data_IF_260845352664
#
_entry.id   IF_260845352664
#
_cell.length_a   1.000
_cell.length_b   1.000
_cell.length_c   1.000
_cell.angle_alpha   90.00
_cell.angle_beta   90.00
_cell.angle_gamma   90.00
#
_symmetry.space_group_name_H-M   'P 1'
#
loop_
_entity.id
_entity.type
_entity.pdbx_description
1 polymer ?
#
# COMPACT_ATOMS: atom_id res chain seq x y z
N UNK A 1 -35.49 -4.09 -56.86
CA UNK A 1 -35.04 -4.80 -55.27
C UNK A 1 -33.67 -4.39 -54.70
N UNK A 2 -32.69 -4.71 -55.84
CA UNK A 2 -31.14 -4.65 -55.05
C UNK A 2 -30.29 -3.57 -54.71
N UNK A 3 -30.91 -2.51 -56.12
CA UNK A 3 -30.40 -1.25 -55.59
C UNK A 3 -30.93 -0.59 -54.00
N UNK A 4 -31.73 -0.26 -54.06
CA UNK A 4 -32.80 0.53 -52.39
C UNK A 4 -31.96 -0.08 -51.12
N UNK A 5 -31.92 -1.92 -51.47
CA UNK A 5 -31.34 -2.09 -50.55
C UNK A 5 -29.40 -2.07 -49.96
N UNK A 6 -28.66 -1.68 -51.40
CA UNK A 6 -27.58 -1.28 -50.93
C UNK A 6 -27.47 0.17 -50.53
N UNK A 7 -28.38 1.29 -50.82
CA UNK A 7 -28.52 2.53 -50.46
C UNK A 7 -28.53 2.73 -48.87
N UNK A 8 -29.22 1.76 -48.69
CA UNK A 8 -29.96 1.56 -46.89
C UNK A 8 -28.43 0.97 -46.39
N UNK A 9 -27.84 0.19 -46.75
CA UNK A 9 -26.22 -0.77 -46.39
C UNK A 9 -25.09 0.57 -45.92
N UNK A 10 -25.31 1.49 -46.94
CA UNK A 10 -24.12 2.53 -46.95
C UNK A 10 -24.62 3.57 -46.52
N UNK A 11 -25.80 3.79 -45.89
CA UNK A 11 -26.49 5.00 -45.70
C UNK A 11 -25.10 5.57 -44.08
N UNK A 12 -25.55 6.77 -44.21
CA UNK A 12 -24.29 7.17 -43.23
C UNK A 12 -24.57 6.62 -41.67
N UNK A 13 -26.19 6.64 -41.16
CA UNK A 13 -26.34 6.14 -39.48
C UNK A 13 -25.58 4.59 -39.94
N UNK A 14 -25.71 3.91 -40.31
CA UNK A 14 -25.55 2.50 -40.35
C UNK A 14 -23.78 2.38 -40.74
N UNK A 15 -23.25 3.08 -41.19
CA UNK A 15 -21.41 3.01 -40.93
C UNK A 15 -21.33 3.81 -40.12
N UNK A 16 -22.12 4.83 -39.23
CA UNK A 16 -21.59 5.22 -38.12
C UNK A 16 -21.78 4.16 -36.94
N UNK A 17 -22.65 3.31 -37.02
CA UNK A 17 -23.09 2.25 -36.02
C UNK A 17 -21.93 1.25 -36.46
N UNK A 18 -21.94 0.71 -37.43
CA UNK A 18 -20.90 0.16 -37.93
C UNK A 18 -19.59 0.52 -36.60
N UNK A 19 -19.25 1.59 -37.68
CA UNK A 19 -17.80 2.40 -37.21
C UNK A 19 -17.64 2.29 -35.74
N UNK A 20 -19.01 2.74 -34.63
CA UNK A 20 -19.34 2.96 -33.51
C UNK A 20 -18.52 1.27 -33.05
N UNK A 21 -19.22 0.48 -33.54
CA UNK A 21 -19.88 -1.14 -33.01
C UNK A 21 -17.88 -1.73 -33.04
N UNK A 22 -17.31 -1.03 -34.09
CA UNK A 22 -15.95 -1.84 -34.39
C UNK A 22 -14.57 -0.80 -33.89
N UNK A 23 -14.68 0.46 -33.71
CA UNK A 23 -14.02 1.21 -33.32
C UNK A 23 -13.75 1.22 -31.91
N UNK A 24 -15.16 1.43 -31.05
CA UNK A 24 -14.77 1.68 -29.59
C UNK A 24 -14.15 0.17 -28.95
N UNK A 25 -14.57 -1.19 -29.25
CA UNK A 25 -13.68 -1.91 -28.30
C UNK A 25 -12.13 -2.04 -28.88
N UNK A 26 -11.70 -1.29 -29.79
CA UNK A 26 -10.42 -1.32 -30.08
C UNK A 26 -9.82 -0.20 -29.36
N UNK A 27 -10.55 1.08 -28.98
CA UNK A 27 -10.62 2.11 -28.28
C UNK A 27 -9.94 1.35 -26.66
N UNK A 28 -11.10 0.70 -26.37
CA UNK A 28 -10.80 0.04 -25.00
C UNK A 28 -9.76 -0.71 -25.00
N UNK A 29 -9.59 -1.45 -25.51
CA UNK A 29 -8.17 -2.22 -26.06
C UNK A 29 -7.06 -1.82 -25.51
N UNK A 30 -6.84 -0.49 -26.27
CA UNK A 30 -5.95 0.25 -26.49
C UNK A 30 -5.56 1.03 -25.33
N UNK A 31 -6.63 2.01 -24.13
CA UNK A 31 -6.81 1.98 -22.83
C UNK A 31 -6.53 1.18 -21.91
N UNK A 32 -6.49 -0.17 -22.19
CA UNK A 32 -6.49 -1.16 -21.08
C UNK A 32 -4.92 -1.54 -21.27
N UNK A 33 -4.55 -2.18 -22.97
CA UNK A 33 -2.85 -1.57 -23.13
C UNK A 33 -1.97 -0.91 -22.08
N UNK A 34 -2.72 0.42 -22.42
CA UNK A 34 -1.86 1.48 -21.94
C UNK A 34 -1.69 1.42 -19.93
N UNK A 35 -2.86 1.07 -19.67
CA UNK A 35 -3.28 1.17 -18.22
C UNK A 35 -2.21 -0.04 -17.70
N UNK A 36 -2.35 -1.28 -18.68
CA UNK A 36 -1.55 -2.59 -18.36
C UNK A 36 0.15 -1.87 -18.60
N UNK A 37 0.43 -1.53 -19.26
CA UNK A 37 2.15 -1.18 -18.95
C UNK A 37 2.46 0.00 -18.09
N UNK A 38 1.63 0.99 -18.26
CA UNK A 38 2.19 1.64 -16.82
C UNK A 38 2.28 1.22 -15.61
N UNK A 39 1.18 -0.03 -15.27
CA UNK A 39 1.82 -1.20 -13.83
C UNK A 39 2.85 -1.15 -14.11
N UNK A 40 3.11 -2.12 -15.45
CA UNK A 40 4.43 -3.08 -15.77
C UNK A 40 6.00 -2.07 -15.48
N UNK A 41 5.45 -0.39 -15.75
CA UNK A 41 6.67 0.53 -15.84
C UNK A 41 7.05 0.61 -14.61
N UNK A 42 6.03 0.83 -13.94
CA UNK A 42 6.20 1.44 -12.00
C UNK A 42 6.72 -0.11 -11.75
N UNK A 43 6.55 -1.49 -11.52
CA UNK A 43 6.99 -2.41 -11.20
C UNK A 43 8.20 -2.49 -11.89
N UNK A 44 9.29 -2.13 -12.78
CA UNK A 44 10.30 -1.98 -13.35
C UNK A 44 11.11 -1.23 -12.90
N UNK A 45 11.02 -0.32 -12.36
CA UNK A 45 11.70 0.74 -11.96
C UNK A 45 11.30 0.24 -10.36
N UNK A 46 10.61 0.06 -9.47
CA UNK A 46 10.66 -0.41 -8.29
C UNK A 46 12.13 -1.57 -8.43
N UNK A 47 11.78 -2.39 -9.40
CA UNK A 47 13.05 -3.70 -9.55
C UNK A 47 14.29 -2.78 -9.73
N UNK A 48 14.18 -2.10 -10.72
CA UNK A 48 15.73 -1.03 -10.89
C UNK A 48 15.78 0.04 -9.63
N UNK A 49 14.86 0.43 -8.48
CA UNK A 49 15.81 0.64 -7.58
C UNK A 49 16.10 -0.46 -6.85
N UNK A 50 15.32 -1.39 -6.36
CA UNK A 50 15.64 -2.46 -5.40
C UNK A 50 17.15 -2.85 -5.53
N UNK A 51 17.33 -2.83 -7.07
CA UNK A 51 18.51 -3.62 -7.85
C UNK A 51 19.74 -2.16 -7.47
N UNK A 52 19.33 -0.82 -7.40
CA UNK A 52 20.73 -0.18 -7.35
C UNK A 52 20.75 -0.16 -5.64
N UNK A 53 19.75 -0.57 -4.74
CA UNK A 53 19.88 -0.20 -3.15
C UNK A 53 20.62 -1.95 -2.93
N UNK A 54 20.27 -2.92 -3.39
CA UNK A 54 21.39 -4.17 -3.64
C UNK A 54 22.80 -3.82 -3.49
N UNK A 55 23.09 -3.55 -4.73
CA UNK A 55 24.19 -2.96 -5.24
C UNK A 55 24.83 -1.92 -3.90
N UNK A 56 24.13 -0.58 -3.58
CA UNK A 56 24.65 0.32 -2.33
C UNK A 56 24.88 -0.49 -1.49
N UNK A 57 24.01 -1.54 -0.98
CA UNK A 57 24.14 -2.39 0.11
C UNK A 57 26.14 -3.16 -0.03
N UNK A 58 26.15 -3.83 -1.27
CA UNK A 58 27.19 -4.63 -1.61
C UNK A 58 28.24 -3.91 -1.50
N UNK A 59 28.15 -2.37 -1.70
CA UNK A 59 29.67 -1.31 -2.02
C UNK A 59 30.16 -1.14 -0.49
N UNK A 60 29.28 -0.97 0.76
CA UNK A 60 28.73 -0.44 1.57
C UNK A 60 29.26 -1.89 3.23
N UNK A 61 29.58 -3.02 2.38
CA UNK A 61 29.58 -4.08 3.39
C UNK A 61 30.51 -3.85 4.67
N UNK A 62 31.04 -2.77 5.24
CA UNK A 62 31.45 -2.35 6.59
C UNK A 62 30.69 -2.32 7.64
N UNK A 63 29.68 -1.62 7.44
CA UNK A 63 28.76 -1.01 8.20
C UNK A 63 27.79 -1.21 8.38
N UNK A 64 26.92 -1.67 10.06
CA UNK A 64 26.53 -2.23 10.36
C UNK A 64 25.12 -2.62 9.33
N UNK A 65 24.09 -4.04 9.27
CA UNK A 65 23.77 -4.64 8.47
C UNK A 65 22.29 -4.43 9.43
N UNK A 66 22.19 -3.81 10.11
CA UNK A 66 20.55 -3.70 10.69
C UNK A 66 19.52 -2.75 10.48
N UNK A 67 18.65 -2.50 10.33
CA UNK A 67 17.46 -1.60 9.59
C UNK A 67 17.55 -0.43 10.41
N UNK A 68 18.20 -0.01 10.96
CA UNK A 68 18.48 1.38 12.13
C UNK A 68 19.99 2.30 11.67
N UNK A 69 20.73 1.01 10.81
CA UNK A 69 21.94 1.39 10.37
C UNK A 69 21.94 2.33 9.61
N UNK A 70 23.37 3.59 9.63
CA UNK A 70 23.41 5.24 9.05
C UNK A 70 23.29 4.70 7.89
N UNK A 71 23.36 3.65 6.96
CA UNK A 71 23.40 3.43 5.65
C UNK A 71 22.20 3.52 4.91
N UNK A 72 20.72 3.33 5.66
CA UNK A 72 19.70 3.46 5.21
C UNK A 72 19.19 4.84 5.10
N UNK A 73 20.20 5.98 5.88
CA UNK A 73 19.48 7.07 6.49
C UNK A 73 19.49 7.85 5.29
N UNK A 74 20.18 7.67 4.09
CA UNK A 74 20.40 8.79 3.36
C UNK A 74 19.53 8.22 1.93
N UNK A 75 19.56 6.59 1.83
CA UNK A 75 18.43 6.47 0.90
C UNK A 75 16.77 6.41 1.09
N UNK A 76 16.24 6.42 2.38
CA UNK A 76 15.34 6.23 3.03
C UNK A 76 15.10 8.26 3.07
N UNK A 77 15.82 9.11 3.11
CA UNK A 77 15.45 10.23 2.87
C UNK A 77 15.12 11.03 1.29
N UNK A 78 15.93 10.46 0.61
CA UNK A 78 15.73 10.41 -0.93
C UNK A 78 14.35 9.92 -1.06
N UNK A 79 13.71 8.11 -0.99
CA UNK A 79 12.79 8.46 -1.28
C UNK A 79 11.38 8.67 -0.20
N UNK A 80 11.62 9.71 0.71
CA UNK A 80 10.73 10.16 1.91
C UNK A 80 10.53 11.64 1.23
N UNK A 81 11.82 11.88 0.67
CA UNK A 81 11.33 13.59 -0.14
C UNK A 81 10.25 13.34 -1.27
N UNK A 82 11.07 12.22 -2.34
CA UNK A 82 9.77 11.99 -3.20
C UNK A 82 8.46 11.56 -3.04
N UNK A 83 7.66 10.80 -2.10
CA UNK A 83 6.85 10.62 -1.70
C UNK A 83 6.09 11.95 -1.09
N UNK A 84 6.82 12.62 -0.53
CA UNK A 84 6.45 14.02 0.16
C UNK A 84 6.33 14.83 -0.18
N UNK A 85 7.15 15.04 -1.37
CA UNK A 85 6.75 15.77 -2.86
C UNK A 85 5.73 15.49 -4.10
N UNK A 86 5.54 14.38 -3.97
CA UNK A 86 4.38 13.52 -4.71
C UNK A 86 3.04 14.14 -4.10
N UNK A 87 3.01 13.88 -2.63
CA UNK A 87 1.95 14.06 -1.84
C UNK A 87 1.57 15.24 -1.92
N UNK A 88 2.48 16.28 -1.85
CA UNK A 88 1.88 17.84 -1.50
C UNK A 88 1.60 18.46 -2.65
N UNK A 89 1.78 18.22 -4.18
CA UNK A 89 1.59 18.15 -5.54
C UNK A 89 0.50 17.45 -5.54
N UNK A 90 0.26 16.59 -6.08
CA UNK A 90 -0.47 15.63 -6.58
C UNK A 90 -1.93 15.48 -5.37
N UNK A 91 -1.88 15.09 -3.79
CA UNK A 91 -2.51 15.76 -3.65
C UNK A 91 -3.03 16.19 -2.00
N UNK A 92 -2.09 17.20 -2.25
CA UNK A 92 -2.23 18.80 -1.61
C UNK A 92 -2.50 17.79 0.13
N UNK A 93 -1.82 16.98 0.28
CA UNK A 93 -1.85 16.47 1.88
C UNK A 93 -1.37 17.39 2.34
N UNK A 94 -2.02 17.60 3.85
CA UNK A 94 -1.73 18.40 5.23
C UNK A 94 -1.55 16.84 5.83
N UNK A 95 -0.94 17.32 7.23
CA UNK A 95 -0.47 16.44 8.12
C UNK A 95 -0.40 17.48 9.40
N UNK A 96 -1.32 17.06 10.46
CA UNK A 96 -1.15 17.81 12.02
C UNK A 96 -0.78 16.81 12.93
N UNK A 97 -0.52 17.41 14.15
CA UNK A 97 -0.47 16.31 15.14
C UNK A 97 0.86 15.41 15.32
N UNK A 98 1.60 15.82 14.21
CA UNK A 98 3.08 14.57 14.51
C UNK A 98 3.54 15.26 15.91
N UNK A 99 3.63 16.58 16.34
CA UNK A 99 3.95 16.38 17.64
C UNK A 99 3.63 15.72 18.52
N UNK A 100 2.15 14.91 18.67
CA UNK A 100 1.81 14.12 20.12
C UNK A 100 2.49 12.68 19.61
N UNK A 101 3.52 12.14 18.70
CA UNK A 101 4.00 11.16 18.50
C UNK A 101 5.55 11.20 19.41
N UNK A 102 5.10 10.26 21.01
CA UNK A 102 5.96 9.82 21.50
C UNK A 102 7.61 9.46 20.92
N UNK A 103 8.34 10.63 21.68
CA UNK A 103 9.91 10.26 21.51
C UNK A 103 10.30 9.19 21.13
N UNK A 104 9.49 7.86 22.23
CA UNK A 104 9.96 6.56 22.71
C UNK A 104 9.23 5.59 21.36
N UNK A 105 8.97 4.57 21.87
CA UNK A 105 8.52 3.47 21.47
C UNK A 105 6.82 3.57 21.54
N UNK A 106 5.97 2.66 20.50
CA UNK A 106 4.60 2.88 20.32
C UNK A 106 3.99 2.25 18.97
N UNK A 107 2.51 2.08 18.97
CA UNK A 107 2.17 1.06 17.75
C UNK A 107 1.03 2.31 17.00
N UNK A 108 1.19 3.00 15.96
CA UNK A 108 0.49 3.49 15.16
C UNK A 108 -0.31 2.57 14.34
N UNK A 109 -1.47 2.97 14.86
CA UNK A 109 -2.89 2.31 14.42
C UNK A 109 -3.30 3.39 13.31
N UNK A 110 -3.92 2.90 12.23
CA UNK A 110 -4.35 3.59 11.01
C UNK A 110 -5.59 2.79 10.65
N UNK A 111 -6.66 3.46 9.83
CA UNK A 111 -7.62 2.50 8.52
C UNK A 111 -7.28 2.49 7.56
N UNK A 112 -7.08 1.16 6.86
CA UNK A 112 -6.75 0.66 6.20
C UNK A 112 -7.60 0.71 4.98
N UNK A 113 -7.20 1.94 4.17
CA UNK A 113 -8.02 2.42 2.52
C UNK A 113 -7.87 1.53 1.75
N UNK A 114 -8.31 1.30 0.79
CA UNK A 114 -7.92 0.50 -0.41
C UNK A 114 -6.25 0.41 -0.80
N UNK A 115 -6.25 1.65 -0.88
CA UNK A 115 -4.52 2.41 -0.52
C UNK A 115 -4.43 2.91 0.27
N UNK A 116 -3.36 2.68 1.16
CA UNK A 116 -3.12 3.30 2.36
C UNK A 116 -1.63 4.59 1.99
N UNK A 117 -2.55 5.32 1.03
CA UNK A 117 -1.67 6.81 0.35
C UNK A 117 -1.36 7.26 1.50
N UNK A 118 -1.92 7.92 2.60
CA UNK A 118 -2.27 8.95 3.27
C UNK A 118 -1.11 8.62 4.71
N UNK A 119 -1.43 6.84 4.49
CA UNK A 119 -0.16 6.54 5.81
C UNK A 119 0.96 6.30 4.99
N UNK A 120 1.28 5.92 4.14
CA UNK A 120 2.71 6.35 3.46
C UNK A 120 3.28 8.17 3.34
N UNK A 121 2.68 8.89 3.42
CA UNK A 121 2.67 10.59 4.01
C UNK A 121 2.91 10.82 5.06
N UNK A 122 2.29 10.56 5.63
CA UNK A 122 2.50 10.04 7.02
C UNK A 122 4.08 9.75 7.45
N UNK A 123 4.45 8.24 7.04
CA UNK A 123 5.64 7.91 7.47
C UNK A 123 7.01 8.47 6.94
N UNK A 124 6.46 8.96 5.42
CA UNK A 124 7.44 9.68 4.96
C UNK A 124 8.21 10.99 5.47
N UNK A 125 6.47 11.80 5.66
CA UNK A 125 6.76 13.70 6.69
C UNK A 125 7.65 13.34 8.17
N UNK A 126 7.05 12.44 8.45
CA UNK A 126 7.92 11.75 10.03
C UNK A 126 8.90 11.71 10.27
N UNK A 127 9.37 10.64 8.86
CA UNK A 127 10.96 10.70 8.94
C UNK A 127 11.61 11.91 8.63
N UNK A 128 10.97 12.27 7.71
CA UNK A 128 11.54 13.72 7.52
C UNK A 128 11.78 14.98 8.59
N UNK A 129 11.19 14.98 9.35
CA UNK A 129 10.93 15.95 10.47
C UNK A 129 12.08 15.16 12.07
N UNK A 130 11.70 14.02 12.12
CA UNK A 130 12.35 13.50 13.22
C UNK A 130 13.59 12.89 13.12
N UNK A 131 13.76 12.34 11.83
CA UNK A 131 15.15 11.76 11.21
C UNK A 131 14.84 10.00 12.08
N UNK A 132 13.39 9.37 12.67
CA UNK A 132 12.99 8.03 12.89
C UNK A 132 12.38 7.69 12.00
N UNK A 133 12.51 6.37 11.95
CA UNK A 133 11.51 5.20 11.05
C UNK A 133 10.62 5.11 11.97
N UNK A 134 9.65 4.62 10.61
CA UNK A 134 8.26 4.05 11.10
C UNK A 134 8.72 3.18 10.62
N UNK A 135 8.51 1.86 11.18
CA UNK A 135 8.37 0.67 10.89
C UNK A 135 6.86 0.04 10.13
N UNK A 136 6.71 0.01 9.56
CA UNK A 136 5.58 -0.59 8.89
C UNK A 136 5.03 -2.45 8.62
N UNK A 137 3.89 -2.52 9.22
CA UNK A 137 3.62 -3.73 8.62
C UNK A 137 3.42 -3.89 7.19
N UNK A 138 4.02 -5.05 6.52
CA UNK A 138 3.71 -5.18 4.55
C UNK A 138 2.96 -6.77 5.00
N UNK A 139 1.28 -6.50 4.15
CA UNK A 139 0.98 -7.90 3.95
C UNK A 139 2.08 -9.09 3.17
N UNK A 140 1.37 -10.18 3.84
CA UNK A 140 2.44 -11.38 3.57
C UNK A 140 2.58 -11.56 1.57
N UNK A 141 1.60 -11.28 0.84
CA UNK A 141 1.88 -11.40 -0.55
C UNK A 141 2.46 -10.22 -0.83
N UNK A 142 2.95 -9.38 -0.46
CA UNK A 142 3.25 -8.71 -1.22
C UNK A 142 4.89 -9.48 -1.58
N UNK A 143 5.73 -10.07 -0.63
CA UNK A 143 6.54 -10.93 -1.01
C UNK A 143 6.94 -12.03 -1.82
N UNK A 144 5.58 -12.47 -2.25
CA UNK A 144 5.17 -12.98 -3.54
C UNK A 144 5.10 -11.99 -5.26
N UNK A 145 5.88 -11.00 -5.00
CA UNK A 145 6.50 -9.92 -6.26
C UNK A 145 7.79 -9.72 -6.03
N UNK A 146 8.59 -10.76 -6.86
CA UNK A 146 9.87 -10.52 -6.74
C UNK A 146 10.55 -9.42 -7.20
N UNK A 147 11.97 -8.98 -6.91
CA UNK A 147 12.43 -8.36 -6.65
C UNK A 147 12.97 -6.73 -5.73
N UNK A 148 11.48 -6.31 -4.96
CA UNK A 148 11.07 -5.62 -4.41
C UNK A 148 11.32 -5.17 -3.07
N UNK A 149 12.42 -6.34 -2.43
CA UNK A 149 12.02 -7.22 -1.08
C UNK A 149 13.23 -6.37 -0.35
N UNK A 150 14.54 -5.41 -1.22
CA UNK A 150 15.23 -4.40 -1.14
C UNK A 150 15.10 -3.19 -0.56
N UNK A 151 13.64 -2.68 -1.52
CA UNK A 151 12.96 -1.44 -1.56
C UNK A 151 12.35 -1.40 -0.48
N UNK A 152 11.52 -2.89 0.17
CA UNK A 152 10.49 -2.70 0.83
C UNK A 152 11.50 -2.80 2.44
N UNK A 153 12.63 -2.88 2.49
CA UNK A 153 13.35 -3.41 3.40
C UNK A 153 14.21 -1.90 3.83
N UNK A 154 14.18 -0.97 2.73
CA UNK A 154 14.88 0.21 2.96
C UNK A 154 13.54 1.02 3.58
N UNK A 155 12.42 1.26 2.90
CA UNK A 155 11.43 1.61 3.12
C UNK A 155 10.81 1.71 4.30
N UNK A 156 11.42 0.20 5.02
CA UNK A 156 11.12 0.33 6.86
C UNK A 156 9.62 -0.85 6.87
N UNK A 157 9.20 -1.29 5.26
CA UNK A 157 8.11 -2.17 5.35
C UNK A 157 9.22 -3.69 5.31
N UNK A 158 8.04 -4.21 6.32
CA UNK A 158 8.59 -5.91 6.35
C UNK A 158 6.95 -6.61 7.15
N UNK A 159 6.90 -8.18 6.61
CA UNK A 159 6.06 -8.78 7.51
C UNK A 159 6.38 -9.46 8.68
N UNK A 160 5.86 -8.62 9.98
CA UNK A 160 6.65 -9.53 11.21
C UNK A 160 5.28 -10.44 11.94
N UNK A 161 6.01 -11.23 13.13
CA UNK A 161 5.89 -12.03 13.58
C UNK A 161 4.96 -11.27 14.76
N UNK A 162 3.85 -11.51 15.78
CA UNK A 162 3.67 -10.83 16.95
C UNK A 162 4.98 -10.67 18.53
N UNK A 163 6.07 -11.63 18.15
CA UNK A 163 6.66 -11.62 19.47
C UNK A 163 8.05 -10.61 18.23
N UNK A 164 8.33 -10.89 16.92
CA UNK A 164 9.02 -9.63 17.05
C UNK A 164 8.89 -8.01 16.82
N UNK A 165 7.40 -8.02 16.74
CA UNK A 165 6.65 -6.59 16.56
C UNK A 165 6.92 -5.85 18.86
N UNK A 166 6.93 -6.79 19.38
CA UNK A 166 6.77 -6.78 20.58
C UNK A 166 8.60 -6.66 20.73
N UNK A 167 9.67 -7.09 20.39
CA UNK A 167 10.84 -7.34 20.30
C UNK A 167 11.44 -5.95 20.00
N UNK A 168 10.80 -5.24 18.30
CA UNK A 168 11.08 -3.95 17.88
C UNK A 168 10.83 -3.06 18.98
N UNK A 169 9.17 -3.18 19.39
CA UNK A 169 9.02 -2.09 20.48
C UNK A 169 9.66 -2.00 21.73
N UNK A 170 10.03 -3.15 22.34
CA UNK A 170 10.78 -3.25 23.50
C UNK A 170 11.77 -2.91 23.02
N UNK A 171 12.92 -2.57 21.93
CA UNK A 171 14.13 -2.04 21.33
C UNK A 171 14.06 -0.44 20.93
N UNK A 172 12.74 0.24 21.52
CA UNK A 172 12.40 1.88 21.59
C UNK A 172 11.36 1.99 19.48
N UNK A 173 11.51 1.42 19.12
CA UNK A 173 10.96 1.71 17.93
C UNK A 173 9.22 2.07 17.80
N UNK A 174 9.30 2.52 16.67
CA UNK A 174 7.23 3.15 16.49
C UNK A 174 7.52 2.29 15.52
N UNK A 175 5.94 1.50 15.66
CA UNK A 175 5.67 0.42 14.11
C UNK A 175 4.26 0.74 13.71
N UNK A 176 3.78 0.66 12.28
CA UNK A 176 2.70 1.42 12.35
C UNK A 176 1.76 0.11 11.76
N UNK A 177 0.29 -0.24 12.01
CA UNK A 177 -0.60 -1.26 12.13
C UNK A 177 -1.34 -0.82 11.52
N UNK A 178 -2.17 -1.34 10.08
CA UNK A 178 -3.59 -1.44 10.26
C UNK A 178 -4.27 -2.87 10.85
N UNK A 179 -5.43 -2.71 11.84
CA UNK A 179 -5.58 -4.19 12.52
C UNK A 179 -6.88 -4.62 11.72
N UNK A 180 -7.58 -3.83 10.74
CA UNK A 180 -8.19 -4.18 9.58
C UNK A 180 -7.76 -4.96 8.68
N UNK A 181 -6.66 -4.73 7.84
CA UNK A 181 -6.10 -5.28 7.10
C UNK A 181 -6.95 -5.59 5.35
N UNK A 182 -6.28 -6.45 4.86
CA UNK A 182 -7.06 -6.63 3.74
C UNK A 182 -8.95 -6.81 3.65
N UNK A 183 -9.46 -7.19 5.15
CA UNK A 183 -10.99 -6.95 5.26
C UNK A 183 -11.15 -5.44 5.62
N UNK A 184 -10.26 -4.51 6.21
CA UNK A 184 -10.88 -3.09 6.39
C UNK A 184 -10.87 -2.36 5.20
N UNK A 185 -9.75 -2.54 4.07
CA UNK A 185 -9.43 -2.33 3.03
C UNK A 185 -10.28 -2.54 1.58
N UNK A 186 -10.78 -3.46 1.56
CA UNK A 186 -11.68 -4.14 0.64
C UNK A 186 -13.18 -3.55 1.12
N UNK A 187 -14.12 -3.83 2.36
CA UNK A 187 -15.14 -3.76 3.04
C UNK A 187 -15.60 -1.93 3.55
N UNK A 188 -14.67 -1.51 4.02
CA UNK A 188 -14.75 -0.27 4.64
C UNK A 188 -15.16 0.73 3.73
N UNK A 189 -16.22 1.50 3.76
CA UNK A 189 -16.67 2.67 2.89
C UNK A 189 -16.99 4.14 3.07
N UNK A 190 -16.94 4.16 4.71
CA UNK A 190 -17.82 5.18 5.88
C UNK A 190 -16.11 5.14 6.63
N UNK A 191 -15.03 4.82 6.78
CA UNK A 191 -14.20 4.76 7.68
C UNK A 191 -14.55 3.66 8.53
N UNK A 192 -15.41 2.51 8.86
CA UNK A 192 -16.00 1.79 9.66
C UNK A 192 -14.56 0.83 10.13
N UNK A 193 -14.07 0.62 11.21
CA UNK A 193 -13.06 0.20 11.77
C UNK A 193 -13.27 -1.33 11.33
N UNK A 194 -12.68 -2.18 10.96
CA UNK A 194 -13.01 -3.61 10.65
C UNK A 194 -11.97 -4.21 10.72
N UNK A 195 -11.50 -4.31 12.74
CA UNK A 195 -10.36 -5.56 12.96
C UNK A 195 -11.06 -7.07 12.86
N UNK A 196 -12.28 -7.39 13.35
CA UNK A 196 -13.34 -8.52 13.44
C UNK A 196 -12.19 -8.80 15.22
N UNK A 197 -11.97 -10.33 15.04
CA UNK A 197 -11.85 -10.93 15.91
C UNK A 197 -10.22 -10.35 16.48
N UNK A 198 -9.11 -9.76 15.23
CA UNK A 198 -7.97 -9.68 15.68
C UNK A 198 -7.55 -8.47 16.31
N UNK A 199 -6.71 -8.65 17.84
CA UNK A 199 -6.58 -8.33 18.79
C UNK A 199 -4.80 -8.41 18.82
N UNK A 200 -4.16 -8.70 18.29
CA UNK A 200 -2.43 -9.15 18.17
C UNK A 200 -1.84 -8.00 18.46
N UNK A 201 -2.33 -6.92 17.71
CA UNK A 201 -1.93 -5.74 17.78
C UNK A 201 -2.13 -5.31 19.29
N UNK A 202 -2.95 -4.97 19.85
CA UNK A 202 -3.07 -4.80 21.06
C UNK A 202 -2.47 -5.48 22.78
N UNK A 203 -2.53 -6.64 22.04
CA UNK A 203 -1.55 -8.00 22.76
C UNK A 203 -0.14 -7.24 22.68
N UNK A 204 0.08 -7.29 21.18
CA UNK A 204 1.46 -6.62 21.27
C UNK A 204 1.76 -4.91 22.55
N UNK A 205 1.12 -4.34 21.93
CA UNK A 205 1.41 -3.59 22.85
C UNK A 205 1.21 -3.35 24.29
N UNK A 206 0.16 -4.21 24.55
CA UNK A 206 0.44 -4.44 26.74
C UNK A 206 1.63 -5.20 26.79
N UNK A 207 2.17 -5.89 26.25
CA UNK A 207 3.29 -6.99 26.19
C UNK A 207 4.65 -5.93 26.10
N UNK A 208 4.57 -5.39 25.27
CA UNK A 208 5.88 -3.86 25.37
C UNK A 208 5.76 -2.97 26.05
N UNK A 209 4.23 -2.53 26.90
CA UNK A 209 3.84 -1.77 27.76
C UNK A 209 4.06 -0.21 27.17
N UNK A 210 3.44 -0.35 25.50
CA UNK A 210 3.81 0.93 24.98
C UNK A 210 2.32 1.70 24.24
N UNK A 211 2.08 2.66 24.14
CA UNK A 211 1.24 3.27 23.50
C UNK A 211 0.67 3.01 22.26
N UNK A 212 -0.75 2.90 22.55
CA UNK A 212 -1.05 3.16 21.05
C UNK A 212 -2.07 4.73 20.46
N UNK A 213 -1.34 4.47 19.02
CA UNK A 213 -1.63 5.67 19.30
C UNK A 213 -2.42 5.95 17.82
N UNK A 214 -3.44 5.82 17.33
CA UNK A 214 -4.66 6.08 16.77
C UNK A 214 -3.60 7.48 15.64
N UNK A 215 -4.20 7.28 14.29
CA UNK A 215 -4.22 8.32 13.66
C UNK A 215 -5.73 7.84 12.24
N UNK A 216 -5.96 9.27 11.94
CA UNK A 216 -7.08 8.98 10.99
C UNK A 216 -5.88 10.03 9.72
N UNK A 217 -6.70 9.43 8.73
CA UNK A 217 -6.65 9.73 7.35
C UNK A 217 -7.96 10.40 6.58
N UNK A 218 -7.93 11.20 5.98
CA UNK A 218 -9.69 12.16 5.94
C UNK A 218 -9.39 11.77 3.95
N UNK A 219 -10.40 11.23 3.57
CA UNK A 219 -10.31 11.36 2.11
C UNK A 219 -9.93 10.20 1.58
N UNK A 220 -9.55 9.05 2.03
CA UNK A 220 -9.32 7.90 1.67
C UNK A 220 -10.06 7.44 0.97
N UNK A 221 -11.61 7.20 1.80
CA UNK A 221 -12.54 6.27 1.43
C UNK A 221 -12.85 6.79 -0.03
N UNK A 222 -13.08 7.95 -0.19
CA UNK A 222 -13.56 8.85 -1.37
C UNK A 222 -12.47 8.91 -2.78
N UNK A 223 -11.51 8.89 -2.62
CA UNK A 223 -10.40 9.22 -3.01
C UNK A 223 -9.94 7.42 -3.97
N UNK A 224 -10.00 6.94 -3.25
CA UNK A 224 -10.31 5.26 -3.97
C UNK A 224 -11.44 4.19 -2.83
N UNK A 225 -12.38 4.10 -3.81
CA UNK A 225 -13.33 2.62 -3.95
C UNK A 225 -12.94 1.82 -4.21
N UNK A 226 -13.47 0.50 -3.45
CA UNK A 226 -13.39 -1.07 -3.89
C UNK A 226 -14.89 -0.81 -4.87
N UNK A 227 -14.39 -2.44 -5.89
CA UNK A 227 -15.62 -2.54 -6.35
C UNK A 227 -16.20 -3.99 -5.27
N UNK A 228 -16.25 -3.91 -3.91
CA UNK A 228 -15.91 -4.85 -3.16
C UNK A 228 -17.13 -5.81 -2.93
N UNK A 229 -18.32 -5.53 -3.61
CA UNK A 229 -19.81 -5.87 -3.49
C UNK A 229 -20.25 -7.22 -4.36
N UNK A 230 -19.27 -7.56 -5.02
CA UNK A 230 -19.75 -9.13 -6.01
C UNK A 230 -19.35 -10.19 -5.03
N UNK A 231 -20.29 -10.90 -4.82
CA UNK A 231 -20.44 -12.01 -3.99
C UNK A 231 -18.93 -13.07 -4.00
N UNK A 232 -18.56 -12.97 -5.16
CA UNK A 232 -17.69 -14.25 -5.31
C UNK A 232 -15.98 -13.54 -4.63
N UNK A 233 -16.12 -12.26 -4.71
CA UNK A 233 -14.93 -11.50 -4.15
C UNK A 233 -15.03 -12.06 -2.69
N UNK A 234 -16.31 -11.26 -1.97
CA UNK A 234 -16.10 -12.05 -1.15
C UNK A 234 -16.31 -13.30 -0.05
N UNK A 235 -16.64 -14.13 -0.79
CA UNK A 235 -16.23 -15.33 -0.67
C UNK A 235 -15.01 -16.26 -0.47
N UNK A 236 -13.74 -15.33 -1.63
CA UNK A 236 -12.65 -15.70 -1.62
C UNK A 236 -11.91 -15.34 -0.79
N UNK A 237 -12.11 -13.79 -0.74
CA UNK A 237 -11.40 -13.25 0.78
C UNK A 237 -12.01 -13.41 2.03
N UNK A 238 -13.00 -14.22 2.32
CA UNK A 238 -13.10 -14.42 3.72
C UNK A 238 -12.71 -15.68 3.83
N UNK A 239 -12.39 -16.98 2.48
CA UNK A 239 -11.75 -17.78 2.30
C UNK A 239 -10.24 -17.85 2.82
N UNK A 240 -9.70 -16.62 2.43
CA UNK A 240 -8.04 -16.63 2.66
C UNK A 240 -7.85 -16.07 3.76
N UNK A 241 -8.58 -15.36 4.38
CA UNK A 241 -8.85 -14.68 5.63
C UNK A 241 -8.88 -15.55 6.99
N UNK A 242 -10.38 -16.51 6.41
CA UNK A 242 -10.47 -17.58 7.65
C UNK A 242 -9.05 -18.72 7.87
N UNK A 243 -8.70 -18.79 6.54
CA UNK A 243 -7.26 -19.84 6.49
C UNK A 243 -6.07 -19.20 6.76
N UNK A 244 -6.06 -18.22 6.89
CA UNK A 244 -4.95 -17.16 7.51
C UNK A 244 -5.08 -16.97 9.44
N UNK A 245 -6.64 -17.45 9.37
CA UNK A 245 -7.29 -17.00 10.70
C UNK A 245 -6.54 -18.43 11.39
N UNK A 246 -6.30 -19.97 10.61
CA UNK A 246 -5.82 -20.83 11.09
C UNK A 246 -4.31 -20.89 11.29
N UNK A 247 -3.46 -20.37 10.81
CA UNK A 247 -2.50 -19.74 10.54
C UNK A 247 -1.75 -19.34 11.82
N UNK A 248 -2.95 -18.02 11.79
CA UNK A 248 -2.51 -17.03 12.99
C UNK A 248 -2.99 -17.63 14.29
N UNK A 249 -4.04 -18.82 14.85
CA UNK A 249 -4.48 -19.45 16.02
C UNK A 249 -3.62 -20.56 16.28
N UNK A 250 -1.89 -20.72 15.48
CA UNK A 250 -1.07 -21.26 16.19
C UNK A 250 -0.19 -20.61 17.54
N UNK A 251 -0.62 -20.95 18.49
CA UNK A 251 0.39 -20.65 19.56
C UNK A 251 1.28 -19.28 19.94
#
# INVERSE_FOLDING_TARGET
MSWFMLQNLISFPYLEEYLSSVVHPWWFRKLLILLCSLIIDIYLVGCTCSFGLYVYKKLNKHQETGPDSKIWKKPRKFFAHIIDIYGKIWHGYELTGIEHIPKGPGIIIYHHGVMSIGYVFFVARYFLETGRTCFSLLHHAAYWIPGLQMLYYVLGLKSYKKAEIVEMMKKGRLLGISPGGTREALYSHDYGIMWGKRTGFAQAALEAKVPIIPIFTQNSCEAYRTIGKTSKLKTLVDQEISGNIHFNNIE
#
